data_IF_927395877316
#
_entry.id   IF_927395877316
#
_cell.length_a   1.000
_cell.length_b   1.000
_cell.length_c   1.000
_cell.angle_alpha   90.00
_cell.angle_beta   90.00
_cell.angle_gamma   90.00
#
_symmetry.space_group_name_H-M   'P 1'
#
loop_
_entity.id
_entity.type
_entity.pdbx_description
1 polymer ?
#
# COMPACT_ATOMS: atom_id res chain seq x y z
N UNK A 1 -3.92 -3.99 10.24
CA UNK A 1 -5.21 -3.29 10.22
C UNK A 1 -6.23 -4.11 10.79
N UNK A 2 -7.75 -3.43 10.82
CA UNK A 2 -9.05 -3.90 11.45
C UNK A 2 -9.95 -4.24 9.75
N UNK A 3 -10.80 -4.78 9.87
CA UNK A 3 -11.32 -5.12 8.71
C UNK A 3 -12.05 -3.79 8.08
N UNK A 4 -11.96 -2.99 7.21
CA UNK A 4 -12.36 -1.70 6.47
C UNK A 4 -14.26 -2.04 6.59
N UNK A 5 -15.11 -0.99 6.82
CA UNK A 5 -16.72 -0.61 6.29
C UNK A 5 -16.42 0.14 4.83
N UNK A 6 -16.41 -0.50 3.87
CA UNK A 6 -16.47 1.27 2.74
C UNK A 6 -17.23 0.86 1.95
N UNK A 7 -18.03 2.13 1.22
CA UNK A 7 -18.95 1.07 -0.05
C UNK A 7 -17.58 1.59 -0.93
N UNK A 8 -16.73 2.03 -0.99
CA UNK A 8 -15.76 2.15 -2.57
C UNK A 8 -14.70 0.95 -2.50
N UNK A 9 -14.49 0.71 -1.02
CA UNK A 9 -13.18 -0.43 -1.00
C UNK A 9 -14.23 -2.17 -0.35
N UNK A 10 -14.20 -3.04 -0.88
CA UNK A 10 -14.56 -4.41 -0.44
C UNK A 10 -14.16 -5.21 0.97
N UNK A 11 -12.63 -4.73 0.49
CA UNK A 11 -11.94 -5.06 1.33
C UNK A 11 -10.67 -4.58 1.90
N UNK A 12 -9.85 -4.59 2.84
CA UNK A 12 -8.31 -4.43 3.05
C UNK A 12 -7.42 -4.46 1.71
N UNK A 13 -7.49 -5.43 1.55
CA UNK A 13 -6.71 -6.26 0.22
C UNK A 13 -6.82 -4.98 -1.04
N UNK A 14 -8.43 -4.79 -1.51
CA UNK A 14 -8.35 -3.34 -2.24
C UNK A 14 -7.61 -2.41 -2.18
N UNK A 15 -8.31 -2.02 -0.90
CA UNK A 15 -8.06 -0.46 -0.07
C UNK A 15 -6.30 -0.08 -0.46
N UNK A 16 -5.73 -1.32 0.55
CA UNK A 16 -4.04 -1.28 -0.15
C UNK A 16 -3.39 -1.43 -1.63
N UNK A 17 -4.17 -2.38 -2.12
CA UNK A 17 -3.37 -2.07 -3.70
C UNK A 17 -4.09 -1.02 -3.94
N UNK A 18 -4.96 -0.03 -3.83
CA UNK A 18 -5.02 1.57 -4.78
C UNK A 18 -4.71 2.24 -4.01
N UNK A 19 -4.17 2.49 -2.43
CA UNK A 19 -3.08 3.37 -2.12
C UNK A 19 -1.72 2.88 -3.02
N UNK A 20 -1.23 1.97 -2.97
CA UNK A 20 -0.21 1.31 -3.82
C UNK A 20 -0.31 2.17 -5.42
N UNK A 21 -1.09 2.06 -5.81
CA UNK A 21 -1.10 2.31 -7.35
C UNK A 21 -1.42 3.64 -7.43
N UNK A 22 -1.92 4.43 -6.05
CA UNK A 22 -1.91 5.80 -6.41
C UNK A 22 -0.26 6.48 -6.40
N UNK A 23 0.37 5.81 -5.65
CA UNK A 23 1.98 6.39 -5.31
C UNK A 23 2.48 6.18 -6.90
N UNK A 24 2.22 4.90 -7.54
CA UNK A 24 3.06 4.41 -8.71
C UNK A 24 1.94 5.31 -9.91
N UNK A 25 1.15 5.78 -9.98
CA UNK A 25 0.93 6.55 -10.83
C UNK A 25 1.45 8.28 -10.41
N UNK A 26 1.71 8.34 -9.11
CA UNK A 26 2.53 9.67 -9.09
C UNK A 26 3.80 9.45 -9.71
N UNK A 27 4.43 8.39 -9.49
CA UNK A 27 5.89 8.03 -10.06
C UNK A 27 6.00 8.09 -11.75
N UNK A 28 4.94 7.91 -12.19
CA UNK A 28 4.43 7.72 -13.74
C UNK A 28 4.28 9.02 -14.70
N UNK A 29 3.37 9.95 -13.52
CA UNK A 29 2.73 10.86 -14.35
C UNK A 29 3.47 12.17 -14.27
N UNK A 30 3.64 12.16 -13.15
CA UNK A 30 4.70 13.17 -12.14
C UNK A 30 6.23 13.45 -12.87
N UNK A 31 6.46 12.30 -12.02
CA UNK A 31 8.18 11.70 -12.51
C UNK A 31 8.82 10.91 -13.46
N UNK A 32 7.61 11.08 -14.40
CA UNK A 32 7.87 10.64 -15.41
C UNK A 32 8.72 9.40 -15.79
N UNK A 33 8.67 8.60 -14.72
CA UNK A 33 9.27 6.98 -14.59
C UNK A 33 8.72 6.25 -15.59
N UNK A 34 9.01 5.34 -16.41
CA UNK A 34 8.64 3.52 -17.32
C UNK A 34 7.73 3.42 -16.19
N UNK A 35 6.55 3.18 -16.68
CA UNK A 35 5.73 1.80 -15.68
C UNK A 35 6.02 0.63 -15.76
N UNK A 36 6.82 0.09 -16.60
CA UNK A 36 7.73 -1.32 -16.89
C UNK A 36 8.50 -1.22 -15.82
N UNK A 37 8.69 -0.39 -14.72
CA UNK A 37 9.75 -0.57 -13.34
C UNK A 37 9.42 -0.72 -12.39
N UNK A 38 7.64 -1.00 -12.05
CA UNK A 38 7.17 -0.87 -11.08
C UNK A 38 6.31 -2.14 -10.84
N UNK A 39 6.36 -3.23 -9.64
CA UNK A 39 4.99 -4.09 -9.21
C UNK A 39 4.93 -4.18 -8.11
N UNK A 40 3.43 -3.92 -8.09
CA UNK A 40 3.01 -3.22 -6.89
C UNK A 40 1.74 -4.16 -6.65
N UNK A 41 1.74 -4.65 -4.65
CA UNK A 41 0.90 -5.47 -4.37
C UNK A 41 -0.11 -4.98 -2.90
N UNK A 42 -0.97 -5.48 -2.67
CA UNK A 42 -1.74 -5.02 -1.46
C UNK A 42 -1.70 -6.21 -0.58
N UNK A 43 -1.35 -5.89 0.51
CA UNK A 43 -1.39 -7.25 1.88
C UNK A 43 -2.26 -6.99 2.63
N UNK A 44 -3.50 -6.17 2.83
CA UNK A 44 -4.51 -5.56 3.42
C UNK A 44 -3.44 -5.59 4.94
N UNK A 45 -4.63 -6.36 5.55
CA UNK A 45 -4.19 -6.51 7.21
C UNK A 45 -3.14 -7.47 7.60
N UNK A 46 -2.86 -8.45 6.44
CA UNK A 46 -2.38 -9.57 6.99
C UNK A 46 -0.59 -9.74 7.22
N UNK A 47 -0.23 -7.98 6.77
CA UNK A 47 1.39 -8.24 7.07
C UNK A 47 1.52 -6.67 8.02
N UNK A 48 1.05 -6.75 9.31
CA UNK A 48 1.36 -5.63 10.78
C UNK A 48 2.86 -5.53 10.89
N UNK A 49 3.21 -4.44 10.98
CA UNK A 49 4.60 -3.97 11.70
C UNK A 49 4.16 -3.66 13.33
N UNK A 50 2.98 -3.71 13.73
CA UNK A 50 2.75 -3.66 15.39
C UNK A 50 1.20 -4.15 15.18
N UNK A 51 0.95 -4.56 16.64
CA UNK A 51 -0.23 -5.26 17.14
C UNK A 51 -2.07 -4.15 16.90
N UNK A 52 -2.50 -4.46 16.66
CA UNK A 52 -3.66 -3.67 16.20
C UNK A 52 -5.11 -3.30 17.19
N UNK A 53 -3.86 -3.12 18.76
CA UNK A 53 -4.88 -3.04 20.03
C UNK A 53 -4.87 -1.50 19.93
N UNK A 54 -4.16 -0.33 19.79
CA UNK A 54 -4.09 0.81 19.90
C UNK A 54 -3.76 1.72 18.66
N UNK A 55 -4.62 2.89 18.97
CA UNK A 55 -4.68 3.84 17.77
C UNK A 55 -3.18 4.40 17.00
N UNK A 56 -2.59 4.38 17.70
CA UNK A 56 -0.80 4.51 17.57
C UNK A 56 -0.36 3.33 16.61
N UNK A 57 -0.59 1.82 17.33
CA UNK A 57 -0.11 1.06 16.41
C UNK A 57 -0.99 0.46 15.24
N UNK A 58 -2.04 1.26 14.83
CA UNK A 58 -2.98 0.72 13.72
C UNK A 58 -2.59 1.85 13.00
N UNK A 59 -2.04 2.97 13.19
CA UNK A 59 -1.60 4.00 12.53
C UNK A 59 -0.21 3.35 11.64
N UNK A 60 0.56 3.12 12.35
CA UNK A 60 1.98 2.24 12.17
C UNK A 60 1.49 1.26 10.98
N UNK A 61 0.63 0.10 11.19
CA UNK A 61 0.05 -0.31 9.87
C UNK A 61 -0.46 0.26 9.10
N UNK A 62 -0.56 1.01 8.95
CA UNK A 62 -1.19 2.16 7.71
C UNK A 62 -0.07 2.73 7.11
N UNK A 63 0.66 2.02 6.21
CA UNK A 63 1.92 2.37 5.71
C UNK A 63 2.19 1.97 4.09
N UNK A 64 2.58 2.23 3.64
CA UNK A 64 3.43 1.83 2.29
C UNK A 64 5.17 1.41 2.39
N UNK A 65 5.60 0.29 1.78
CA UNK A 65 6.74 0.32 1.63
C UNK A 65 7.09 -0.13 -0.16
N UNK A 66 7.99 0.83 0.01
CA UNK A 66 9.13 0.78 -1.57
C UNK A 66 10.15 0.03 -1.32
N UNK A 67 10.81 -1.25 -1.98
CA UNK A 67 11.73 -1.50 -2.69
C UNK A 67 12.22 -1.24 -3.68
N UNK A 68 13.12 -0.82 -3.62
CA UNK A 68 14.05 -0.41 -4.65
C UNK A 68 15.30 -1.63 -5.11
N UNK A 69 14.73 -2.59 -6.16
CA UNK A 69 15.45 -3.69 -6.63
C UNK A 69 16.76 -3.38 -8.02
N UNK A 70 18.03 -3.73 -7.23
CA UNK A 70 18.87 -2.89 -8.67
C UNK A 70 18.84 -4.13 -9.57
N UNK A 71 18.81 -4.61 -10.80
CA UNK A 71 19.10 -5.31 -12.21
C UNK A 71 20.78 -5.64 -11.69
N UNK A 72 21.14 -6.68 -11.74
CA UNK A 72 23.04 -6.97 -11.55
C UNK A 72 23.51 -7.00 -12.88
#
# INVERSE_FOLDING_TARGET
NVPISSAKYRSNFELSAARAFSVINYFINIEKISPERFSTFGYGEFRPVAPNDTDENRAKNRRIEINIIRKG
#
